data_IF_724255981088
#
_entry.id   IF_724255981088
#
_cell.length_a   1.000
_cell.length_b   1.000
_cell.length_c   1.000
_cell.angle_alpha   90.00
_cell.angle_beta   90.00
_cell.angle_gamma   90.00
#
_symmetry.space_group_name_H-M   'P 1'
#
loop_
_entity.id
_entity.type
_entity.pdbx_description
1 polymer ?
#
# COMPACT_ATOMS: atom_id res chain seq x y z
N UNK A 1 -24.64 37.73 -7.37
CA UNK A 1 -24.62 36.45 -8.25
C UNK A 1 -23.57 36.26 -8.82
N UNK A 2 -23.25 34.79 -8.64
CA UNK A 2 -21.85 34.23 -9.16
C UNK A 2 -22.44 33.50 -10.45
N UNK A 3 -21.95 33.54 -11.59
CA UNK A 3 -22.67 33.39 -13.34
C UNK A 3 -22.35 31.71 -12.79
N UNK A 4 -23.59 31.21 -14.08
CA UNK A 4 -23.88 29.79 -14.20
C UNK A 4 -22.90 29.07 -14.29
N UNK A 5 -21.97 30.08 -15.02
CA UNK A 5 -20.33 29.57 -15.36
C UNK A 5 -19.73 28.70 -14.69
N UNK A 6 -19.70 29.44 -13.50
CA UNK A 6 -18.45 29.72 -12.67
C UNK A 6 -19.01 27.81 -11.51
N UNK A 7 -20.18 28.00 -11.82
CA UNK A 7 -20.79 26.56 -10.91
C UNK A 7 -20.73 25.33 -11.92
N UNK A 8 -20.60 25.52 -12.91
CA UNK A 8 -20.35 24.65 -13.55
C UNK A 8 -19.64 24.10 -13.74
N UNK A 9 -18.13 24.65 -14.08
CA UNK A 9 -16.59 24.42 -13.94
C UNK A 9 -16.02 24.10 -12.40
N UNK A 10 -16.46 24.37 -11.46
CA UNK A 10 -16.01 23.88 -10.17
C UNK A 10 -16.81 22.61 -10.12
N UNK A 11 -18.22 22.27 -10.61
CA UNK A 11 -18.77 21.00 -10.89
C UNK A 11 -17.62 19.97 -11.33
N UNK A 12 -17.25 20.14 -12.74
CA UNK A 12 -15.99 19.39 -13.12
C UNK A 12 -15.28 19.11 -12.67
N UNK A 13 -14.57 20.17 -11.90
CA UNK A 13 -13.14 19.77 -11.06
C UNK A 13 -13.32 18.71 -10.07
N UNK A 14 -14.75 19.20 -9.71
CA UNK A 14 -15.39 18.04 -8.68
C UNK A 14 -15.02 16.25 -8.78
N UNK A 15 -15.94 16.32 -10.06
CA UNK A 15 -16.58 14.89 -10.76
C UNK A 15 -14.95 14.60 -11.22
N UNK A 16 -13.94 15.48 -12.08
CA UNK A 16 -12.76 14.83 -11.77
C UNK A 16 -11.74 14.85 -11.49
N UNK A 17 -11.76 15.23 -10.03
CA UNK A 17 -11.27 14.51 -8.75
C UNK A 17 -11.87 13.40 -8.08
N UNK A 18 -12.96 13.17 -8.30
CA UNK A 18 -13.68 12.13 -8.02
C UNK A 18 -13.60 10.46 -8.64
N UNK A 19 -13.69 10.65 -9.75
CA UNK A 19 -13.35 9.49 -10.76
C UNK A 19 -12.46 8.84 -10.96
N UNK A 20 -11.12 9.11 -10.17
CA UNK A 20 -10.34 8.32 -10.29
C UNK A 20 -9.89 7.12 -9.59
N UNK A 21 -11.00 6.68 -8.50
CA UNK A 21 -10.96 5.20 -7.37
C UNK A 21 -11.58 3.73 -8.18
N UNK A 22 -11.00 3.71 -9.52
CA UNK A 22 -11.71 2.39 -9.77
C UNK A 22 -10.32 1.42 -10.58
N UNK A 23 -9.51 0.84 -9.16
CA UNK A 23 -9.44 -0.28 -9.57
C UNK A 23 -7.93 -0.63 -10.50
N UNK A 24 -6.89 0.03 -9.98
CA UNK A 24 -5.09 -0.40 -10.32
C UNK A 24 -4.29 0.10 -9.08
N UNK A 25 -3.74 -0.66 -9.02
CA UNK A 25 -2.65 -1.22 -8.06
C UNK A 25 -1.86 0.46 -8.18
N UNK A 26 -1.35 0.92 -6.47
CA UNK A 26 -0.90 1.76 -6.97
C UNK A 26 0.86 1.88 -7.36
N UNK A 27 1.20 2.56 -8.08
CA UNK A 27 3.03 1.99 -8.50
C UNK A 27 3.62 1.57 -7.32
N UNK A 28 4.45 0.77 -7.80
CA UNK A 28 5.52 0.28 -6.71
C UNK A 28 6.00 1.59 -6.08
N UNK A 29 6.50 1.99 -5.04
CA UNK A 29 7.16 2.83 -4.43
C UNK A 29 8.51 2.98 -5.24
N UNK A 30 9.23 2.06 -5.50
CA UNK A 30 10.34 2.33 -6.34
C UNK A 30 10.27 3.30 -7.42
N UNK A 31 9.18 3.48 -8.27
CA UNK A 31 8.88 3.99 -9.53
C UNK A 31 9.09 5.30 -9.45
N UNK A 32 7.71 5.50 -8.49
CA UNK A 32 7.74 6.99 -7.89
C UNK A 32 8.59 7.62 -7.04
N UNK A 33 9.44 7.08 -6.59
CA UNK A 33 10.91 7.38 -5.91
C UNK A 33 11.48 7.96 -6.74
N UNK A 34 11.75 6.97 -8.06
CA UNK A 34 12.95 7.15 -9.43
C UNK A 34 12.50 8.23 -10.00
N UNK A 35 10.98 8.28 -10.35
CA UNK A 35 10.24 9.78 -10.90
C UNK A 35 10.84 10.61 -10.38
N UNK A 36 10.06 10.68 -8.94
CA UNK A 36 10.30 12.10 -8.07
C UNK A 36 12.38 12.59 -7.92
N UNK A 37 13.54 11.83 -8.19
CA UNK A 37 14.23 11.78 -8.18
C UNK A 37 14.72 12.26 -9.87
N UNK A 38 13.87 11.62 -10.97
CA UNK A 38 14.20 12.43 -12.12
C UNK A 38 14.11 13.71 -12.11
N UNK A 39 12.84 14.13 -11.61
CA UNK A 39 12.11 15.73 -11.60
C UNK A 39 13.24 16.74 -11.28
N UNK A 40 13.86 15.97 -9.81
CA UNK A 40 14.68 16.97 -8.65
C UNK A 40 15.91 17.29 -10.20
N UNK A 41 16.57 16.20 -10.73
CA UNK A 41 17.78 16.55 -11.90
C UNK A 41 17.63 17.31 -12.70
N UNK A 42 16.38 16.88 -13.72
CA UNK A 42 15.79 17.84 -14.38
C UNK A 42 15.56 19.40 -14.33
N UNK A 43 15.10 19.69 -12.76
CA UNK A 43 14.67 20.68 -12.69
C UNK A 43 15.45 21.44 -11.80
N UNK A 44 16.91 21.03 -11.36
CA UNK A 44 17.99 21.48 -11.11
C UNK A 44 17.80 21.53 -9.76
N UNK A 45 17.02 20.86 -8.95
CA UNK A 45 17.05 21.42 -7.45
C UNK A 45 18.40 20.90 -6.20
N UNK A 46 18.83 19.60 -7.43
CA UNK A 46 20.24 19.30 -6.35
C UNK A 46 20.95 20.39 -6.26
N UNK A 47 21.04 21.42 -7.46
CA UNK A 47 22.44 22.14 -7.16
C UNK A 47 21.21 23.76 -7.08
N UNK A 48 19.80 24.72 -7.19
CA UNK A 48 19.14 25.17 -6.26
C UNK A 48 18.41 25.04 -5.33
N UNK A 49 18.67 25.53 -4.18
CA UNK A 49 18.17 25.49 -2.78
C UNK A 49 16.79 25.69 -2.66
N UNK A 50 16.36 26.15 -3.66
CA UNK A 50 14.80 26.94 -3.82
C UNK A 50 14.04 26.43 -5.47
N UNK A 51 12.89 26.46 -5.55
CA UNK A 51 12.00 26.49 -6.31
C UNK A 51 12.22 27.53 -7.37
N UNK A 52 12.63 27.32 -8.68
CA UNK A 52 12.85 28.43 -9.35
C UNK A 52 11.92 28.80 -9.82
N UNK A 53 11.31 30.05 -10.19
CA UNK A 53 10.16 31.23 -10.61
C UNK A 53 9.87 30.78 -12.38
N UNK A 54 8.60 30.91 -12.26
CA UNK A 54 8.00 30.67 -13.53
C UNK A 54 8.83 31.62 -14.64
N UNK A 55 8.95 30.73 -15.72
CA UNK A 55 9.81 31.23 -16.73
C UNK A 55 9.42 32.79 -17.01
N UNK A 56 10.41 33.39 -18.08
CA UNK A 56 10.07 35.22 -18.27
C UNK A 56 8.59 35.03 -18.77
N UNK A 57 7.88 36.23 -19.11
CA UNK A 57 7.23 36.29 -19.73
C UNK A 57 6.96 36.34 -21.43
N UNK A 58 8.24 36.80 -21.61
CA UNK A 58 8.47 36.53 -23.12
C UNK A 58 8.64 35.35 -23.62
N UNK A 59 9.26 34.11 -22.77
CA UNK A 59 9.62 33.10 -23.61
C UNK A 59 7.99 32.58 -23.21
N UNK A 60 6.95 32.08 -21.99
CA UNK A 60 5.68 31.86 -21.86
C UNK A 60 4.84 32.71 -23.51
N UNK A 61 5.16 33.73 -23.80
CA UNK A 61 4.63 34.50 -24.74
C UNK A 61 4.94 33.56 -26.56
N UNK A 62 6.32 33.62 -26.45
CA UNK A 62 7.01 32.71 -27.96
C UNK A 62 6.31 31.18 -27.64
N UNK A 63 6.66 30.76 -26.56
CA UNK A 63 5.57 29.18 -26.33
C UNK A 63 4.88 28.92 -27.34
N UNK A 64 3.36 30.23 -26.52
CA UNK A 64 2.18 29.93 -26.19
C UNK A 64 1.80 30.70 -28.47
N UNK A 65 2.75 30.55 -29.07
CA UNK A 65 2.47 30.72 -30.40
C UNK A 65 2.84 29.37 -31.20
N UNK A 66 3.21 28.41 -30.76
CA UNK A 66 3.48 27.19 -31.49
C UNK A 66 2.47 26.34 -31.19
N UNK A 67 1.97 25.87 -30.21
CA UNK A 67 0.76 25.38 -29.88
C UNK A 67 -0.56 25.47 -29.74
N UNK A 68 -1.54 25.03 -30.10
CA UNK A 68 -2.88 25.45 -30.54
C UNK A 68 -3.62 24.43 -29.15
N UNK A 69 -3.46 23.26 -29.23
CA UNK A 69 -3.79 22.37 -28.52
C UNK A 69 -2.75 21.27 -27.49
N UNK A 70 -3.23 19.93 -26.92
CA UNK A 70 -2.54 19.36 -26.33
C UNK A 70 -2.28 17.68 -27.47
N UNK A 71 -2.62 18.22 -28.59
CA UNK A 71 -2.60 17.12 -29.05
C UNK A 71 -1.26 16.85 -29.90
N UNK A 72 -1.15 19.00 -29.91
CA UNK A 72 0.25 19.06 -31.01
C UNK A 72 1.75 18.99 -30.29
N UNK A 73 1.23 19.33 -28.85
CA UNK A 73 2.68 18.62 -27.41
C UNK A 73 2.78 17.29 -27.61
N UNK A 74 2.01 16.59 -27.70
CA UNK A 74 2.09 15.23 -27.67
C UNK A 74 2.97 14.55 -29.03
N UNK A 75 2.77 14.95 -30.11
CA UNK A 75 2.52 14.95 -31.14
C UNK A 75 4.22 15.07 -31.18
N UNK A 76 4.23 16.43 -31.01
CA UNK A 76 5.88 17.13 -31.22
C UNK A 76 6.70 16.17 -30.44
N UNK A 77 6.64 15.59 -29.05
CA UNK A 77 7.13 14.87 -28.17
C UNK A 77 7.40 13.80 -28.33
N UNK A 78 6.60 13.23 -29.18
CA UNK A 78 6.50 11.43 -29.53
C UNK A 78 7.43 11.42 -30.65
N UNK A 79 7.20 12.89 -31.54
CA UNK A 79 8.37 12.79 -32.71
C UNK A 79 9.76 13.15 -33.07
N UNK A 80 10.40 12.38 -32.91
CA UNK A 80 12.02 12.45 -32.35
C UNK A 80 12.54 13.03 -33.59
N UNK A 81 12.29 12.78 -34.84
CA UNK A 81 12.96 13.30 -36.04
C UNK A 81 11.97 14.96 -36.08
N UNK A 82 11.22 15.54 -35.18
CA UNK A 82 10.68 16.71 -35.69
C UNK A 82 11.61 17.78 -35.54
N UNK A 83 11.65 18.42 -36.35
CA UNK A 83 12.58 19.82 -36.12
C UNK A 83 12.56 20.80 -34.49
N UNK A 84 13.37 21.32 -33.93
CA UNK A 84 13.49 21.69 -32.97
C UNK A 84 12.61 23.27 -33.07
N UNK A 85 12.35 23.36 -32.17
CA UNK A 85 10.75 24.55 -32.25
C UNK A 85 12.35 26.03 -31.80
N UNK A 86 12.61 25.53 -31.21
CA UNK A 86 14.32 26.47 -30.21
C UNK A 86 15.50 25.91 -31.18
N UNK A 87 16.67 26.54 -31.18
CA UNK A 87 17.90 26.16 -31.70
C UNK A 87 18.35 25.36 -30.17
N UNK A 88 19.07 24.45 -30.41
CA UNK A 88 19.74 23.74 -28.71
C UNK A 88 20.25 24.65 -27.91
N UNK A 89 21.17 25.70 -28.66
CA UNK A 89 22.33 26.26 -28.04
C UNK A 89 21.50 27.48 -27.16
N UNK A 90 20.05 27.85 -27.22
CA UNK A 90 18.90 28.54 -26.40
C UNK A 90 18.63 27.40 -25.32
N UNK A 91 18.50 25.96 -25.62
CA UNK A 91 18.20 25.26 -24.03
C UNK A 91 19.65 25.72 -22.99
N UNK A 92 18.82 26.05 -21.70
CA UNK A 92 19.74 26.09 -20.72
C UNK A 92 19.75 25.57 -19.91
N UNK A 93 18.92 24.21 -19.68
CA UNK A 93 19.10 23.04 -18.77
C UNK A 93 19.99 21.81 -18.76
N UNK A 94 20.10 21.85 -18.16
CA UNK A 94 21.35 20.62 -17.49
C UNK A 94 22.70 20.73 -17.95
N UNK A 95 23.22 22.33 -18.15
CA UNK A 95 24.30 22.57 -18.53
C UNK A 95 25.73 22.62 -17.32
N UNK A 96 25.10 22.76 -16.41
CA UNK A 96 26.40 22.84 -15.13
C UNK A 96 26.70 21.14 -15.02
N UNK A 97 25.48 20.06 -15.33
CA UNK A 97 25.88 18.78 -14.73
C UNK A 97 27.10 18.36 -15.65
N UNK A 98 28.16 17.82 -14.15
CA UNK A 98 29.37 17.03 -15.01
C UNK A 98 28.47 15.47 -14.89
N UNK A 99 29.20 15.09 -16.50
CA UNK A 99 29.02 13.51 -16.76
C UNK A 99 28.98 12.47 -15.93
N UNK A 100 28.67 11.19 -15.62
CA UNK A 100 29.23 10.59 -15.06
C UNK A 100 27.74 9.85 -13.02
N UNK A 101 28.51 9.55 -12.45
CA UNK A 101 27.97 9.24 -11.61
C UNK A 101 27.40 10.25 -10.39
N UNK A 102 26.25 10.56 -10.15
CA UNK A 102 25.75 12.03 -9.29
C UNK A 102 25.12 11.28 -7.96
N UNK A 103 26.28 11.26 -6.92
CA UNK A 103 25.29 10.42 -5.31
C UNK A 103 23.95 11.55 -5.22
N UNK A 104 22.85 10.55 -4.80
CA UNK A 104 21.81 11.07 -4.44
C UNK A 104 21.62 9.94 -3.73
N UNK A 105 21.20 10.47 -2.59
CA UNK A 105 20.90 9.66 -1.33
C UNK A 105 19.25 8.89 -1.47
N UNK A 106 19.49 7.58 -1.37
CA UNK A 106 20.37 6.80 -1.00
C UNK A 106 21.08 6.30 -1.89
N UNK A 107 21.63 6.25 -3.09
CA UNK A 107 21.91 6.12 -4.29
C UNK A 107 23.14 6.73 -4.93
N UNK A 108 23.30 6.25 -6.49
CA UNK A 108 24.05 7.06 -7.03
C UNK A 108 23.54 6.94 -8.72
N UNK A 109 23.07 7.30 -9.37
CA UNK A 109 22.31 8.04 -10.84
C UNK A 109 23.22 8.27 -11.16
N UNK A 110 23.75 6.96 -12.46
CA UNK A 110 24.67 7.23 -13.68
C UNK A 110 23.48 8.07 -14.59
N UNK A 111 24.63 9.06 -14.79
CA UNK A 111 23.51 10.21 -16.11
C UNK A 111 24.66 10.17 -16.71
N UNK A 112 24.47 9.12 -18.05
CA UNK A 112 25.56 9.28 -19.46
C UNK A 112 25.35 10.47 -19.71
N UNK A 113 26.30 10.95 -20.87
CA UNK A 113 26.18 12.05 -21.89
C UNK A 113 24.70 12.32 -22.48
N UNK A 114 24.50 10.72 -22.92
CA UNK A 114 23.00 10.97 -23.90
C UNK A 114 21.64 10.95 -22.92
N UNK A 115 21.82 10.97 -21.70
CA UNK A 115 20.72 11.32 -20.56
C UNK A 115 20.26 12.95 -21.43
N UNK A 116 21.80 14.30 -20.81
CA UNK A 116 22.01 15.30 -21.07
C UNK A 116 21.12 15.97 -22.54
N UNK A 117 21.97 15.18 -23.33
CA UNK A 117 21.80 15.32 -24.66
C UNK A 117 20.26 15.00 -25.08
N UNK A 118 19.65 13.73 -24.84
CA UNK A 118 18.27 13.64 -24.99
C UNK A 118 17.21 14.80 -24.07
N UNK A 119 17.80 15.05 -23.04
CA UNK A 119 17.21 15.62 -22.23
C UNK A 119 17.02 17.08 -22.97
N UNK A 120 17.58 17.55 -23.32
CA UNK A 120 18.10 19.12 -24.23
C UNK A 120 17.12 19.20 -25.60
N UNK A 121 17.47 17.82 -25.84
CA UNK A 121 17.02 17.71 -27.25
C UNK A 121 15.04 17.50 -27.45
N UNK A 122 14.57 17.20 -26.28
CA UNK A 122 13.18 17.04 -26.15
C UNK A 122 12.84 18.50 -25.34
N UNK A 123 13.64 18.86 -24.90
CA UNK A 123 13.42 20.67 -24.20
C UNK A 123 13.44 21.48 -25.82
N UNK A 124 14.33 21.42 -26.42
CA UNK A 124 14.31 22.18 -27.47
C UNK A 124 13.07 21.97 -28.46
N UNK A 125 13.07 20.78 -28.95
CA UNK A 125 11.98 20.31 -29.46
C UNK A 125 10.25 21.00 -29.00
N UNK A 126 10.21 20.53 -28.02
CA UNK A 126 8.91 21.11 -27.39
C UNK A 126 9.21 23.14 -27.04
N UNK A 127 10.09 23.67 -27.31
CA UNK A 127 9.91 25.18 -27.27
C UNK A 127 10.85 25.52 -25.74
N UNK A 128 10.84 24.71 -25.42
CA UNK A 128 11.47 25.01 -23.95
C UNK A 128 12.89 25.28 -23.65
N UNK A 129 13.53 26.58 -23.15
CA UNK A 129 14.65 26.56 -22.90
C UNK A 129 15.21 26.23 -21.58
N UNK A 130 14.35 26.03 -20.33
CA UNK A 130 14.11 25.72 -18.77
C UNK A 130 13.16 24.96 -18.66
N UNK A 131 13.66 23.50 -17.85
CA UNK A 131 12.19 22.91 -17.55
C UNK A 131 11.63 23.78 -16.03
N UNK A 132 11.10 24.40 -16.00
CA UNK A 132 10.31 25.10 -15.08
C UNK A 132 9.39 25.16 -15.48
N UNK A 133 8.28 23.91 -14.31
CA UNK A 133 6.73 24.05 -14.53
C UNK A 133 6.09 25.32 -13.99
N UNK A 134 5.21 25.85 -14.79
CA UNK A 134 4.43 27.21 -14.32
C UNK A 134 3.53 26.76 -12.84
N UNK A 135 3.82 26.67 -11.99
CA UNK A 135 3.24 26.27 -10.71
C UNK A 135 2.13 26.88 -10.23
N UNK A 136 1.99 28.47 -10.24
CA UNK A 136 0.77 29.09 -10.35
C UNK A 136 -0.44 28.88 -11.61
N UNK A 137 -0.11 28.34 -13.08
CA UNK A 137 -1.18 27.80 -13.30
C UNK A 137 -1.97 26.22 -13.56
N UNK A 138 -2.77 26.13 -14.23
CA UNK A 138 -3.60 24.40 -13.72
C UNK A 138 -2.47 23.89 -14.37
N UNK A 139 -2.23 22.28 -14.04
CA UNK A 139 -1.76 21.47 -14.43
C UNK A 139 -1.59 20.65 -15.74
N UNK A 140 -3.50 21.22 -16.30
CA UNK A 140 -3.86 21.11 -17.35
C UNK A 140 -3.46 21.92 -18.52
N UNK A 141 -2.85 23.48 -18.68
CA UNK A 141 -2.07 24.58 -19.27
C UNK A 141 -0.81 23.48 -20.22
N UNK A 142 -1.63 24.28 -21.35
CA UNK A 142 -0.39 23.82 -22.72
C UNK A 142 1.15 23.92 -22.03
N UNK A 143 1.57 24.92 -21.52
CA UNK A 143 3.01 24.95 -20.87
C UNK A 143 3.30 23.54 -19.91
N UNK A 144 2.00 23.51 -18.65
CA UNK A 144 2.24 22.23 -18.36
C UNK A 144 2.69 20.97 -18.61
N UNK A 145 1.81 20.75 -19.84
CA UNK A 145 1.81 20.04 -20.59
C UNK A 145 3.02 19.60 -20.87
N UNK A 146 3.52 20.31 -21.65
CA UNK A 146 4.76 20.31 -22.43
C UNK A 146 6.08 20.32 -21.33
N UNK A 147 6.00 20.69 -20.00
CA UNK A 147 6.78 20.50 -19.04
C UNK A 147 6.45 18.98 -18.30
N UNK A 148 5.56 18.61 -18.20
CA UNK A 148 4.98 17.09 -18.40
C UNK A 148 5.56 15.87 -19.16
N UNK A 149 5.25 16.31 -20.27
CA UNK A 149 5.96 15.55 -21.61
C UNK A 149 7.24 14.73 -21.51
N UNK A 150 8.12 16.39 -21.68
CA UNK A 150 9.60 16.43 -21.38
C UNK A 150 9.66 15.31 -19.83
N UNK A 151 9.24 15.74 -18.61
CA UNK A 151 9.72 14.81 -17.63
C UNK A 151 9.07 13.51 -17.70
N UNK A 152 8.36 12.53 -18.29
CA UNK A 152 7.56 11.99 -18.69
C UNK A 152 8.46 11.03 -19.60
N UNK A 153 9.05 11.67 -20.56
CA UNK A 153 9.96 10.94 -21.92
C UNK A 153 11.11 11.19 -21.23
N UNK A 154 11.64 11.84 -20.95
CA UNK A 154 13.21 11.51 -20.52
C UNK A 154 13.52 10.98 -19.20
N UNK A 155 12.43 10.74 -18.15
CA UNK A 155 12.31 9.42 -17.47
C UNK A 155 12.22 8.07 -17.64
N UNK A 156 11.19 8.09 -18.57
CA UNK A 156 11.13 6.27 -19.09
C UNK A 156 12.38 6.13 -20.29
N UNK A 157 13.11 7.03 -20.74
CA UNK A 157 14.18 7.37 -21.54
C UNK A 157 15.57 6.70 -20.50
N UNK A 158 15.70 7.27 -19.47
CA UNK A 158 16.79 7.11 -18.48
C UNK A 158 16.73 5.85 -18.10
N UNK A 159 15.23 5.32 -17.27
CA UNK A 159 15.02 4.35 -16.89
C UNK A 159 15.15 3.22 -17.96
N UNK A 160 15.29 3.33 -19.03
CA UNK A 160 15.50 2.01 -20.09
C UNK A 160 16.75 1.85 -20.21
N UNK A 161 17.40 3.00 -19.92
CA UNK A 161 19.18 3.03 -19.93
C UNK A 161 19.92 2.20 -18.51
N UNK A 162 18.87 2.40 -17.29
CA UNK A 162 19.35 1.41 -16.01
C UNK A 162 19.86 2.91 -15.03
N UNK A 163 19.60 3.86 -15.21
CA UNK A 163 19.99 5.19 -14.72
C UNK A 163 19.44 5.06 -13.32
N UNK A 164 17.91 4.24 -12.99
CA UNK A 164 17.57 3.94 -11.25
C UNK A 164 17.72 2.38 -10.94
N UNK A 165 18.54 1.97 -11.43
CA UNK A 165 18.75 0.32 -11.14
C UNK A 165 19.01 0.13 -9.50
N UNK A 166 19.84 0.91 -8.85
CA UNK A 166 19.87 0.73 -7.33
C UNK A 166 18.46 1.15 -7.05
N UNK A 167 17.66 1.15 -6.90
CA UNK A 167 16.56 1.25 -6.77
C UNK A 167 15.13 -0.07 -7.05
N UNK A 168 16.15 -0.80 -7.77
CA UNK A 168 14.73 -2.07 -7.90
C UNK A 168 13.89 -1.90 -8.74
N UNK A 169 13.13 -0.61 -9.71
CA UNK A 169 12.47 -0.22 -10.60
C UNK A 169 12.23 -1.37 -11.30
N UNK A 170 10.83 -1.89 -11.03
CA UNK A 170 10.25 -2.93 -12.66
C UNK A 170 9.94 -1.88 -14.00
N UNK A 171 10.61 -2.42 -14.60
CA UNK A 171 10.39 -1.86 -16.21
C UNK A 171 9.16 -1.83 -16.59
N UNK A 172 8.38 -2.33 -15.88
CA UNK A 172 6.62 -2.25 -16.55
C UNK A 172 6.06 -1.21 -16.36
N UNK A 173 6.66 -0.44 -15.52
CA UNK A 173 5.43 0.41 -14.79
C UNK A 173 6.90 1.80 -15.20
N UNK A 174 7.63 1.67 -15.96
CA UNK A 174 8.24 3.10 -16.70
C UNK A 174 7.68 3.94 -17.96
N UNK A 175 6.78 2.98 -18.32
CA UNK A 175 6.09 3.16 -19.46
C UNK A 175 4.46 3.17 -19.26
N UNK A 176 4.61 3.14 -18.18
CA UNK A 176 2.49 3.43 -17.78
C UNK A 176 2.30 4.44 -17.74
N UNK A 177 1.93 5.24 -18.98
CA UNK A 177 1.66 6.28 -18.89
C UNK A 177 0.25 7.42 -17.70
N UNK A 178 -0.56 5.76 -17.00
CA UNK A 178 -1.71 5.98 -16.34
C UNK A 178 -1.32 6.51 -14.79
N UNK A 179 0.11 6.08 -14.54
CA UNK A 179 0.50 5.57 -13.29
C UNK A 179 1.74 6.61 -13.36
N UNK A 180 2.18 7.16 -14.31
CA UNK A 180 3.02 8.00 -14.05
C UNK A 180 2.75 9.56 -13.99
N UNK A 181 1.42 9.77 -14.85
CA UNK A 181 0.66 11.08 -14.67
C UNK A 181 0.58 11.37 -13.63
N UNK A 182 -0.50 10.61 -12.79
CA UNK A 182 -0.69 11.33 -11.92
C UNK A 182 0.18 11.26 -10.55
N UNK A 183 1.21 10.48 -10.08
CA UNK A 183 3.00 10.73 -9.92
C UNK A 183 3.43 11.41 -9.99
N UNK A 184 3.49 11.97 -11.37
CA UNK A 184 3.98 13.77 -11.51
C UNK A 184 3.46 14.67 -11.04
N UNK A 185 1.38 14.71 -11.29
CA UNK A 185 0.97 16.04 -11.20
C UNK A 185 0.82 15.89 -9.51
N UNK A 186 0.93 14.85 -8.40
CA UNK A 186 1.27 15.07 -7.36
C UNK A 186 2.31 15.88 -6.98
N UNK A 187 3.96 15.22 -7.28
CA UNK A 187 4.82 15.68 -7.33
C UNK A 187 5.59 17.16 -7.41
N UNK A 188 5.34 17.93 -9.00
CA UNK A 188 4.99 18.87 -9.29
C UNK A 188 3.86 20.24 -9.38
N UNK A 189 2.80 19.81 -9.22
CA UNK A 189 1.70 20.49 -8.47
C UNK A 189 0.66 20.42 -7.47
N UNK A 190 1.42 19.44 -6.92
CA UNK A 190 1.37 19.30 -5.06
C UNK A 190 1.90 19.53 -3.96
N UNK A 191 3.10 18.63 -4.35
CA UNK A 191 4.05 18.91 -2.74
C UNK A 191 5.20 20.46 -3.61
N UNK A 192 5.68 20.77 -5.26
CA UNK A 192 6.35 21.87 -4.83
C UNK A 192 5.82 22.94 -5.19
N UNK A 193 4.37 22.77 -5.16
CA UNK A 193 3.90 24.26 -5.46
C UNK A 193 3.61 24.85 -4.22
N UNK A 194 2.96 23.45 -2.87
CA UNK A 194 2.88 23.94 -1.38
C UNK A 194 4.34 24.69 -1.22
N UNK A 195 5.47 24.42 -1.49
CA UNK A 195 7.16 24.78 -1.03
C UNK A 195 7.04 25.95 -1.73
N UNK A 196 6.80 25.98 -3.28
CA UNK A 196 7.10 27.43 -3.88
C UNK A 196 6.26 28.44 -3.10
N UNK A 197 4.87 28.14 -2.55
CA UNK A 197 4.04 29.07 -1.93
C UNK A 197 4.95 29.49 -0.45
N UNK A 198 5.26 28.48 0.36
CA UNK A 198 5.66 28.57 1.38
C UNK A 198 7.28 29.64 1.51
N UNK A 199 8.10 29.14 0.17
CA UNK A 199 9.19 30.06 -0.29
C UNK A 199 9.00 31.69 -0.86
N UNK A 200 8.08 31.48 -1.20
CA UNK A 200 7.07 32.63 -1.22
C UNK A 200 6.79 33.70 -0.27
N UNK A 201 5.65 32.87 0.76
CA UNK A 201 5.83 33.80 1.71
C UNK A 201 6.82 34.12 2.60
N UNK A 202 7.61 33.51 2.85
CA UNK A 202 9.25 33.64 3.39
C UNK A 202 9.74 34.95 3.12
N UNK A 203 10.00 34.76 1.46
CA UNK A 203 10.80 35.60 1.01
C UNK A 203 9.64 37.42 1.11
N UNK A 204 8.54 37.09 1.22
CA UNK A 204 7.82 38.33 1.70
C UNK A 204 7.57 39.26 2.67
N UNK A 205 8.59 38.32 4.06
CA UNK A 205 8.42 38.78 5.37
C UNK A 205 9.53 39.03 5.72
N UNK A 206 10.79 39.21 4.82
CA UNK A 206 12.21 39.44 4.83
C UNK A 206 12.82 38.51 5.92
N UNK A 207 12.29 37.63 5.80
CA UNK A 207 13.35 36.34 6.51
C UNK A 207 14.31 35.21 6.01
N UNK A 208 15.55 35.78 6.40
CA UNK A 208 16.64 34.92 5.42
C UNK A 208 16.08 33.69 5.14
N UNK A 209 16.04 33.41 3.94
CA UNK A 209 16.57 32.54 2.91
C UNK A 209 16.69 30.87 4.14
N UNK A 210 15.72 30.35 4.94
CA UNK A 210 15.62 28.97 6.06
C UNK A 210 16.22 28.00 5.58
N UNK A 211 17.51 27.98 5.30
CA UNK A 211 18.13 26.49 4.44
C UNK A 211 17.83 24.91 5.16
N UNK A 212 16.74 24.85 4.66
CA UNK A 212 16.04 23.43 5.01
C UNK A 212 15.69 22.43 3.67
N UNK A 213 16.25 23.01 2.94
CA UNK A 213 15.79 21.71 2.07
C UNK A 213 16.98 20.47 2.11
N UNK A 214 15.90 19.45 2.53
CA UNK A 214 16.61 18.11 2.03
C UNK A 214 15.26 17.40 1.99
N UNK A 215 15.46 17.18 0.27
CA UNK A 215 14.59 16.46 -0.17
C UNK A 215 14.33 15.05 0.24
N UNK A 216 15.29 14.51 1.29
CA UNK A 216 15.24 14.14 2.13
C UNK A 216 13.83 14.03 3.00
N UNK A 217 13.72 15.22 4.08
CA UNK A 217 12.64 15.86 5.15
C UNK A 217 11.41 15.95 4.92
N UNK A 218 11.02 16.58 3.47
CA UNK A 218 9.54 17.10 3.28
C UNK A 218 9.00 15.29 2.96
N UNK A 219 10.02 14.92 1.85
CA UNK A 219 9.27 13.70 1.31
C UNK A 219 9.26 12.62 2.64
N UNK A 220 10.54 12.76 3.72
CA UNK A 220 10.32 11.77 4.46
C UNK A 220 9.30 12.21 5.68
N UNK A 221 8.64 13.34 5.13
CA UNK A 221 7.40 13.56 6.44
C UNK A 221 6.35 13.04 5.41
N UNK A 222 5.97 12.76 4.44
CA UNK A 222 5.33 12.33 3.85
C UNK A 222 5.02 10.62 3.17
N UNK A 223 6.45 10.22 3.41
CA UNK A 223 7.10 8.76 3.27
C UNK A 223 7.28 8.33 5.06
N UNK A 224 7.53 9.22 5.81
CA UNK A 224 7.20 8.85 7.16
C UNK A 224 5.71 8.50 6.92
N UNK A 225 4.91 8.98 6.91
CA UNK A 225 3.07 9.33 6.99
C UNK A 225 2.61 8.13 6.00
N UNK A 226 3.15 7.66 4.70
CA UNK A 226 3.26 6.73 4.43
C UNK A 226 3.96 5.25 4.68
N UNK A 227 4.78 5.91 5.01
CA UNK A 227 5.63 4.23 6.11
C UNK A 227 5.32 4.21 7.29
N UNK A 228 4.45 5.57 7.55
CA UNK A 228 3.70 4.73 9.51
C UNK A 228 2.25 4.40 9.00
N UNK A 229 1.85 4.78 7.49
CA UNK A 229 0.16 4.60 7.36
C UNK A 229 0.30 2.74 7.21
N UNK A 230 1.79 2.50 6.32
CA UNK A 230 2.09 1.19 5.64
C UNK A 230 2.66 0.09 6.94
N UNK A 231 3.60 1.02 8.12
CA UNK A 231 3.88 0.53 9.14
C UNK A 231 2.88 -0.02 10.37
N UNK A 232 1.39 1.02 9.94
CA UNK A 232 0.41 0.89 10.74
C UNK A 232 -0.40 0.04 10.58
N UNK A 233 -0.39 -0.51 9.16
CA UNK A 233 -1.02 -0.86 8.20
C UNK A 233 -0.31 -2.52 8.46
N UNK A 234 1.30 -2.31 8.42
CA UNK A 234 2.05 -3.63 8.47
C UNK A 234 1.96 -4.09 9.86
N UNK A 235 1.72 -3.26 11.16
CA UNK A 235 1.48 -3.27 12.49
C UNK A 235 0.51 -4.54 12.94
N UNK A 236 -0.78 -3.20 11.82
CA UNK A 236 -2.28 -4.39 11.75
C UNK A 236 -1.93 -5.51 11.33
N UNK A 237 -1.37 -5.95 10.32
CA UNK A 237 -1.38 -7.65 9.76
C UNK A 237 -0.74 -8.04 10.64
N UNK A 238 0.55 -7.66 11.12
CA UNK A 238 1.42 -8.24 11.97
C UNK A 238 0.48 -8.59 13.19
N UNK A 239 -0.01 -7.73 13.64
CA UNK A 239 -0.73 -8.32 14.92
C UNK A 239 -1.77 -9.15 14.70
N UNK A 240 -2.53 -9.24 13.60
CA UNK A 240 -3.43 -10.65 13.37
C UNK A 240 -2.61 -11.93 12.97
N UNK A 241 -1.23 -12.06 12.56
CA UNK A 241 -0.43 -12.97 11.85
C UNK A 241 -0.26 -13.32 13.41
N UNK A 242 0.32 -12.40 14.38
CA UNK A 242 0.30 -13.01 15.82
C UNK A 242 -1.07 -13.70 16.20
N UNK A 243 -1.87 -12.66 16.58
CA UNK A 243 -3.57 -13.26 16.68
C UNK A 243 -3.82 -14.42 16.16
N UNK A 244 -3.43 -14.82 14.99
CA UNK A 244 -3.43 -15.87 14.63
C UNK A 244 -2.75 -16.98 14.95
N UNK A 245 -1.50 -17.35 15.22
CA UNK A 245 -0.48 -17.43 15.79
C UNK A 245 -0.92 -18.24 16.90
N UNK A 246 -1.28 -17.25 18.24
CA UNK A 246 -1.64 -17.45 19.12
C UNK A 246 -2.99 -18.05 19.38
N UNK A 247 -3.68 -18.81 18.38
CA UNK A 247 -5.35 -18.86 18.07
C UNK A 247 -4.87 -20.49 17.51
N UNK A 248 -4.10 -20.54 16.33
CA UNK A 248 -3.42 -21.54 16.38
C UNK A 248 -2.76 -22.94 17.42
N UNK A 249 -1.94 -21.97 17.85
CA UNK A 249 -1.25 -22.51 19.13
C UNK A 249 -1.94 -23.02 20.31
N UNK A 250 -2.92 -22.19 20.57
CA UNK A 250 -3.62 -22.58 21.91
C UNK A 250 -4.73 -23.62 21.10
N UNK A 251 -5.17 -23.82 19.79
CA UNK A 251 -6.08 -24.58 19.00
C UNK A 251 -5.10 -26.55 19.58
N UNK A 252 -3.94 -26.02 18.90
CA UNK A 252 -3.32 -26.97 18.95
C UNK A 252 -2.72 -27.81 20.63
N UNK A 253 -2.64 -27.11 21.37
CA UNK A 253 -2.20 -27.63 22.76
C UNK A 253 -3.07 -28.12 23.35
N UNK A 254 -4.47 -27.05 23.38
CA UNK A 254 -5.94 -27.92 23.55
C UNK A 254 -6.57 -29.13 22.76
N UNK A 255 -5.94 -29.45 21.68
CA UNK A 255 -6.36 -30.60 20.75
C UNK A 255 -7.79 -30.43 20.26
N UNK A 256 -8.11 -29.09 19.99
CA UNK A 256 -9.29 -28.88 19.41
C UNK A 256 -10.03 -29.56 18.29
N UNK A 257 -10.79 -29.48 17.95
CA UNK A 257 -11.45 -29.98 17.01
C UNK A 257 -10.55 -29.87 15.64
N UNK A 258 -11.00 -31.04 14.48
CA UNK A 258 -9.75 -30.32 13.15
C UNK A 258 -10.46 -29.31 12.64
N UNK A 259 -11.77 -29.11 12.38
CA UNK A 259 -12.75 -28.42 11.81
C UNK A 259 -12.96 -27.12 12.71
N UNK A 260 -12.39 -26.41 13.62
CA UNK A 260 -12.06 -25.54 14.17
C UNK A 260 -10.65 -24.95 13.96
N UNK A 261 -9.72 -25.72 13.91
CA UNK A 261 -8.07 -25.74 13.37
C UNK A 261 -7.76 -25.12 12.02
N UNK A 262 -9.15 -25.88 11.33
CA UNK A 262 -8.62 -25.33 9.76
C UNK A 262 -9.27 -23.91 10.29
N UNK A 263 -9.77 -23.45 10.44
CA UNK A 263 -10.73 -21.94 10.52
C UNK A 263 -9.62 -21.19 11.02
N UNK A 264 -9.44 -21.15 12.30
CA UNK A 264 -8.22 -20.52 12.72
C UNK A 264 -6.74 -20.84 12.27
N UNK A 265 -6.57 -21.31 11.18
CA UNK A 265 -5.19 -20.75 10.44
C UNK A 265 -5.61 -20.35 9.40
N UNK A 266 -6.25 -19.84 9.06
CA UNK A 266 -6.66 -19.16 8.26
C UNK A 266 -6.69 -17.64 8.14
N UNK A 267 -5.44 -16.96 7.82
CA UNK A 267 -5.54 -15.54 8.08
C UNK A 267 -6.77 -14.18 7.81
N UNK A 268 -7.37 -14.69 7.13
CA UNK A 268 -8.93 -14.16 6.51
C UNK A 268 -10.41 -14.29 7.42
N UNK A 269 -10.08 -15.37 8.37
CA UNK A 269 -10.93 -15.69 9.37
C UNK A 269 -10.90 -14.65 10.32
N UNK A 270 -10.08 -14.15 10.95
CA UNK A 270 -9.59 -12.96 11.91
C UNK A 270 -9.39 -12.00 11.59
N UNK A 271 -10.83 -11.31 12.81
CA UNK A 271 -10.56 -9.41 12.66
C UNK A 271 -9.28 -9.15 13.01
N UNK A 272 -9.05 -8.06 12.42
CA UNK A 272 -8.36 -6.70 13.08
C UNK A 272 -9.07 -5.57 14.23
N UNK A 273 -8.38 -5.06 14.97
CA UNK A 273 -8.80 -4.24 15.93
C UNK A 273 -8.38 -3.00 16.03
N UNK A 274 -9.31 -2.06 15.99
CA UNK A 274 -9.21 -0.51 16.84
C UNK A 274 -8.86 -0.52 18.70
N UNK A 275 -7.93 0.42 18.88
CA UNK A 275 -7.57 0.46 20.39
C UNK A 275 -8.69 1.72 20.22
N UNK A 276 -9.53 2.15 21.47
CA UNK A 276 -10.20 3.24 22.00
C UNK A 276 -10.19 3.67 23.35
N UNK A 277 -9.17 4.93 23.11
CA UNK A 277 -8.83 5.11 24.74
C UNK A 277 -9.35 5.54 25.49
N UNK A 278 -10.69 5.84 25.25
CA UNK A 278 -11.65 6.02 26.23
C UNK A 278 -11.83 5.45 27.05
N UNK A 279 -11.88 3.59 26.78
CA UNK A 279 -12.71 2.51 26.91
C UNK A 279 -11.26 1.42 27.63
N UNK A 280 -10.10 2.08 27.08
CA UNK A 280 -8.64 1.03 27.24
C UNK A 280 -8.88 -0.06 26.77
N UNK A 281 -9.84 -0.54 25.77
CA UNK A 281 -10.31 -1.68 25.08
C UNK A 281 -9.51 -1.94 23.51
N UNK A 282 -9.25 -2.72 22.73
CA UNK A 282 -9.62 -2.77 21.34
C UNK A 282 -10.81 -3.24 20.59
N UNK A 283 -11.41 -2.35 20.30
CA UNK A 283 -12.77 -2.52 19.28
C UNK A 283 -12.31 -3.11 17.97
N UNK A 284 -12.93 -4.92 18.39
CA UNK A 284 -13.14 -5.64 17.12
C UNK A 284 -13.84 -5.13 15.68
N UNK A 285 -13.39 -4.99 14.64
CA UNK A 285 -13.80 -4.48 13.52
C UNK A 285 -14.74 -5.87 12.95
N UNK A 286 -15.75 -5.37 12.19
CA UNK A 286 -16.29 -6.44 11.73
C UNK A 286 -15.82 -6.68 10.19
N UNK A 287 -15.61 -8.23 10.28
CA UNK A 287 -16.16 -8.85 8.69
C UNK A 287 -17.11 -9.26 7.83
N UNK A 288 -17.09 -8.31 7.08
CA UNK A 288 -17.77 -7.71 6.61
C UNK A 288 -18.93 -9.69 5.69
N UNK A 289 -18.19 -10.08 5.43
CA UNK A 289 -18.22 -11.42 5.00
C UNK A 289 -18.57 -12.50 6.48
N UNK A 290 -18.08 -12.52 7.43
CA UNK A 290 -18.14 -13.27 8.25
C UNK A 290 -19.97 -13.23 9.51
N UNK A 291 -20.31 -14.42 9.05
CA UNK A 291 -21.66 -14.94 10.04
C UNK A 291 -21.51 -14.35 11.65
N UNK A 292 -22.71 -14.22 12.54
CA UNK A 292 -23.25 -13.51 13.52
C UNK A 292 -22.74 -14.93 14.39
N UNK A 293 -22.55 -16.05 13.79
CA UNK A 293 -22.41 -16.86 14.60
C UNK A 293 -21.02 -17.51 14.21
N UNK A 294 -20.26 -17.74 13.75
CA UNK A 294 -18.65 -17.59 13.40
C UNK A 294 -18.27 -16.74 14.55
N UNK A 295 -19.17 -15.25 14.42
CA UNK A 295 -18.53 -14.31 15.14
C UNK A 295 -18.29 -14.45 16.73
N UNK A 296 -19.68 -15.65 17.48
CA UNK A 296 -20.07 -16.10 18.47
C UNK A 296 -18.18 -16.86 18.85
N UNK A 297 -18.41 -17.47 17.66
CA UNK A 297 -17.50 -18.70 18.15
C UNK A 297 -15.87 -18.24 18.97
N UNK A 298 -15.22 -17.00 17.75
CA UNK A 298 -14.27 -16.12 18.28
C UNK A 298 -14.28 -15.54 19.40
N UNK A 299 -15.68 -15.38 20.08
CA UNK A 299 -15.58 -14.60 21.19
C UNK A 299 -15.45 -15.35 21.76
N UNK A 300 -16.13 -16.18 22.05
CA UNK A 300 -15.77 -18.11 23.02
C UNK A 300 -14.73 -18.34 23.13
N UNK A 301 -13.92 -18.19 21.87
CA UNK A 301 -12.25 -18.29 21.76
C UNK A 301 -11.51 -17.64 22.62
N UNK A 302 -11.62 -16.37 22.15
CA UNK A 302 -10.51 -15.35 23.13
C UNK A 302 -10.85 -15.36 24.63
N UNK A 303 -12.17 -15.66 25.44
CA UNK A 303 -12.62 -15.83 26.49
C UNK A 303 -11.89 -16.66 27.32
N UNK A 304 -12.04 -18.16 26.47
CA UNK A 304 -10.80 -19.80 26.93
C UNK A 304 -9.62 -19.09 26.96
N UNK A 305 -9.30 -18.55 25.74
CA UNK A 305 -7.61 -17.70 25.84
C UNK A 305 -7.39 -16.94 27.16
N UNK A 306 -8.23 -16.66 27.45
CA UNK A 306 -7.83 -15.33 28.40
C UNK A 306 -8.03 -16.34 29.62
N UNK A 307 -9.03 -16.98 30.25
CA UNK A 307 -9.02 -18.07 30.78
C UNK A 307 -7.71 -18.35 31.34
N UNK A 308 -7.28 -19.41 30.21
CA UNK A 308 -6.20 -20.19 30.34
C UNK A 308 -4.75 -19.57 30.61
N UNK A 309 -4.67 -17.93 29.97
CA UNK A 309 -3.65 -17.24 30.47
C UNK A 309 -3.34 -16.85 31.71
N UNK A 310 -4.76 -16.53 32.54
CA UNK A 310 -5.21 -16.67 33.71
C UNK A 310 -4.42 -17.05 34.97
N UNK A 311 -4.82 -18.45 34.35
CA UNK A 311 -4.43 -19.70 35.30
C UNK A 311 -3.17 -20.35 34.89
N UNK A 312 -2.46 -19.88 34.05
CA UNK A 312 -0.89 -19.73 33.63
C UNK A 312 0.00 -18.78 33.73
N UNK A 313 -0.36 -17.81 34.73
CA UNK A 313 0.44 -16.85 34.67
C UNK A 313 0.86 -16.17 33.43
N UNK A 314 0.31 -16.09 32.38
CA UNK A 314 0.71 -15.70 31.00
C UNK A 314 0.78 -13.93 30.93
N UNK A 315 1.51 -13.55 30.53
CA UNK A 315 1.30 -12.13 29.81
C UNK A 315 -0.23 -12.00 29.62
N UNK A 316 -0.72 -10.47 30.18
CA UNK A 316 -1.97 -10.16 29.91
C UNK A 316 -2.04 -9.61 28.55
N UNK A 317 -3.14 -10.74 27.31
CA UNK A 317 -3.71 -10.33 26.47
C UNK A 317 -4.09 -8.84 26.29
N UNK A 318 -4.70 -8.46 25.24
CA UNK A 318 -5.01 -7.26 24.93
C UNK A 318 -6.42 -7.53 25.07
N UNK A 319 -7.26 -6.25 26.25
CA UNK A 319 -8.84 -6.64 26.56
C UNK A 319 -9.23 -5.91 24.91
N UNK A 320 -10.41 -7.18 24.28
CA UNK A 320 -11.21 -6.96 23.07
C UNK A 320 -12.80 -6.83 22.89
N UNK A 321 -13.16 -5.88 22.75
CA UNK A 321 -14.34 -5.31 22.89
C UNK A 321 -15.08 -5.71 21.03
N UNK A 322 -16.21 -6.57 21.31
CA UNK A 322 -17.32 -6.89 20.10
C UNK A 322 -18.16 -5.51 20.14
N UNK A 323 -18.70 -4.66 18.98
CA UNK A 323 -19.45 -3.94 19.05
C UNK A 323 -20.29 -4.32 18.31
N UNK A 324 -21.63 -4.22 18.51
CA UNK A 324 -22.62 -4.45 17.56
C UNK A 324 -22.47 -3.76 16.48
N UNK A 325 -22.20 -2.37 15.99
CA UNK A 325 -22.15 -1.18 15.07
C UNK A 325 -20.29 -1.01 15.20
N UNK A 326 -19.52 -1.89 15.25
CA UNK A 326 -18.35 -1.81 15.01
C UNK A 326 -17.54 -1.45 13.61
N UNK A 327 -16.60 -0.54 13.58
CA UNK A 327 -15.84 -0.52 12.27
C UNK A 327 -15.90 -1.31 11.24
N UNK A 328 -15.69 -1.28 10.15
CA UNK A 328 -15.68 -2.39 8.94
C UNK A 328 -14.36 -2.60 9.21
N UNK A 329 -13.90 -4.05 8.66
CA UNK A 329 -12.40 -3.94 8.93
C UNK A 329 -11.74 -4.10 7.39
N UNK A 330 -10.60 -3.75 7.70
CA UNK A 330 -9.58 -3.75 6.41
C UNK A 330 -9.22 -4.70 5.87
N UNK A 331 -9.73 -6.12 6.06
CA UNK A 331 -10.02 -7.42 5.06
C UNK A 331 -11.17 -7.42 4.33
N UNK A 332 -10.87 -6.81 3.28
CA UNK A 332 -12.18 -7.29 2.75
C UNK A 332 -12.38 -8.68 1.39
N UNK A 333 -11.35 -9.36 1.39
CA UNK A 333 -11.34 -10.79 0.91
C UNK A 333 -11.66 -11.71 2.14
N UNK A 334 -12.78 -12.62 2.04
CA UNK A 334 -13.44 -13.61 2.19
C UNK A 334 -12.47 -14.74 2.35
N UNK A 335 -12.21 -15.88 3.02
CA UNK A 335 -11.20 -16.94 2.74
C UNK A 335 -12.24 -17.98 1.74
N UNK A 336 -10.84 -18.44 1.55
CA UNK A 336 -11.88 -19.67 0.04
C UNK A 336 -12.10 -20.74 0.85
N UNK A 337 -12.89 -21.59 0.90
CA UNK A 337 -13.03 -22.76 0.67
C UNK A 337 -13.70 -23.26 1.93
N UNK A 338 -14.03 -22.35 3.00
CA UNK A 338 -14.18 -22.17 4.47
C UNK A 338 -15.88 -23.17 4.35
N UNK A 339 -16.13 -23.88 5.31
CA UNK A 339 -17.74 -24.24 5.16
C UNK A 339 -18.30 -23.01 5.64
N UNK A 340 -19.94 -23.59 4.72
CA UNK A 340 -20.90 -22.28 4.47
C UNK A 340 -21.46 -21.47 5.41
N UNK A 341 -21.14 -21.98 6.64
CA UNK A 341 -21.70 -21.71 8.44
C UNK A 341 -20.99 -20.39 8.87
N UNK A 342 -19.44 -20.20 7.94
CA UNK A 342 -18.86 -19.53 8.38
C UNK A 342 -19.36 -17.81 7.88
N UNK A 343 -19.74 -17.96 6.94
CA UNK A 343 -20.40 -16.77 5.92
C UNK A 343 -21.25 -16.13 5.94
N UNK A 344 -21.70 -14.78 5.97
CA UNK A 344 -22.95 -14.15 6.45
C UNK A 344 -24.65 -14.52 5.02
N UNK A 345 -25.09 -14.87 5.62
CA UNK A 345 -26.12 -15.65 4.78
C UNK A 345 -26.44 -14.39 3.78
N UNK A 346 -26.57 -13.18 4.32
CA UNK A 346 -27.28 -11.53 3.34
C UNK A 346 -25.73 -11.44 2.21
N UNK A 347 -24.33 -11.57 2.83
CA UNK A 347 -23.39 -11.63 2.25
C UNK A 347 -23.25 -12.95 1.01
N UNK A 348 -23.23 -14.15 1.24
CA UNK A 348 -23.54 -15.04 0.55
C UNK A 348 -24.32 -15.19 -1.15
N UNK A 349 -26.04 -14.94 -0.40
CA UNK A 349 -27.15 -14.63 -1.28
C UNK A 349 -26.64 -13.67 -2.51
N UNK A 350 -26.21 -12.55 -1.77
CA UNK A 350 -26.05 -11.54 -2.92
C UNK A 350 -24.79 -11.95 -3.98
N UNK A 351 -24.33 -12.53 -3.87
CA UNK A 351 -23.07 -13.02 -4.82
C UNK A 351 -23.54 -13.84 -6.34
N UNK A 352 -22.90 -13.71 -7.30
CA UNK A 352 -23.35 -14.67 -8.29
C UNK A 352 -23.54 -16.00 -8.11
N UNK A 353 -24.05 -16.78 -8.47
CA UNK A 353 -24.54 -18.30 -8.43
C UNK A 353 -22.44 -19.18 -8.83
N UNK A 354 -22.04 -18.34 -10.05
CA UNK A 354 -20.81 -19.58 -10.30
C UNK A 354 -19.54 -19.14 -9.28
N UNK A 355 -19.77 -17.91 -8.09
CA UNK A 355 -18.97 -17.38 -7.40
C UNK A 355 -19.08 -17.87 -5.60
N UNK A 356 -20.59 -18.59 -6.25
CA UNK A 356 -20.62 -19.06 -4.66
C UNK A 356 -19.79 -20.88 -4.31
N UNK A 357 -20.60 -21.53 -5.32
CA UNK A 357 -19.41 -22.65 -5.29
C UNK A 357 -17.93 -22.72 -5.45
N UNK A 358 -17.41 -21.64 -6.61
CA UNK A 358 -16.00 -21.46 -6.44
C UNK A 358 -15.15 -20.84 -5.40
N UNK A 359 -15.33 -20.17 -4.52
CA UNK A 359 -14.95 -19.96 -3.35
C UNK A 359 -15.69 -20.28 -2.11
N UNK A 360 -17.01 -21.07 -2.08
CA UNK A 360 -17.22 -21.41 -0.31
C UNK A 360 -17.31 -22.86 -0.18
N UNK A 361 -17.50 -23.55 0.64
CA UNK A 361 -17.75 -25.08 0.60
C UNK A 361 -19.22 -25.34 0.76
N UNK A 362 -20.09 -25.63 -0.13
CA UNK A 362 -21.27 -25.68 0.35
C UNK A 362 -22.29 -26.62 0.69
N UNK A 363 -21.01 -28.34 1.11
CA UNK A 363 -20.96 -29.40 1.71
C UNK A 363 -21.11 -29.84 2.71
N UNK A 364 -20.42 -28.53 4.02
CA UNK A 364 -19.94 -28.83 4.60
C UNK A 364 -20.65 -27.50 5.71
N UNK A 365 -20.45 -27.79 7.49
CA UNK A 365 -20.79 -26.82 8.23
C UNK A 365 -20.15 -27.28 9.17
N UNK A 366 -19.69 -26.18 10.45
CA UNK A 366 -18.45 -26.20 11.21
C UNK A 366 -19.20 -26.20 12.82
N UNK A 367 -19.65 -24.68 12.99
CA UNK A 367 -20.08 -24.38 14.20
C UNK A 367 -21.22 -25.18 14.58
N UNK A 368 -21.68 -24.92 15.90
CA UNK A 368 -22.58 -25.44 16.79
C UNK A 368 -23.90 -24.78 16.12
N UNK A 369 -24.76 -24.71 16.30
CA UNK A 369 -25.86 -23.85 15.87
C UNK A 369 -26.31 -22.50 16.85
N UNK A 370 -25.67 -23.02 17.82
CA UNK A 370 -25.29 -21.78 18.79
C UNK A 370 -23.80 -21.33 18.94
N UNK A 371 -22.83 -21.82 18.31
CA UNK A 371 -21.32 -21.37 18.86
C UNK A 371 -21.11 -20.34 20.17
N UNK A 372 -22.02 -19.69 21.06
CA UNK A 372 -21.62 -18.95 21.93
C UNK A 372 -21.70 -20.58 23.13
N UNK A 373 -21.78 -21.49 22.54
CA UNK A 373 -21.75 -22.66 23.51
C UNK A 373 -20.38 -23.60 23.29
N UNK A 374 -19.75 -23.31 22.06
CA UNK A 374 -18.58 -24.18 21.82
C UNK A 374 -17.90 -24.39 23.28
N UNK A 375 -16.69 -24.80 22.80
CA UNK A 375 -15.52 -25.38 23.31
C UNK A 375 -15.72 -24.79 24.96
N UNK A 376 -17.00 -26.05 25.48
CA UNK A 376 -17.67 -26.06 26.59
C UNK A 376 -17.87 -27.62 26.92
N UNK A 377 -17.49 -27.79 28.10
CA UNK A 377 -17.07 -29.31 28.72
C UNK A 377 -17.84 -29.86 27.97
N UNK A 378 -19.60 -29.91 28.62
CA UNK A 378 -21.18 -30.32 28.53
C UNK A 378 -21.42 -30.73 26.95
N UNK A 379 -20.74 -29.85 26.34
CA UNK A 379 -21.05 -30.26 24.42
C UNK A 379 -19.47 -30.66 24.06
N UNK A 380 -18.77 -31.21 24.59
CA UNK A 380 -17.74 -32.16 24.30
C UNK A 380 -17.96 -33.43 23.30
N UNK A 381 -18.75 -34.01 23.71
CA UNK A 381 -19.81 -34.79 22.60
C UNK A 381 -20.22 -34.53 21.21
N UNK A 382 -20.93 -33.43 20.80
CA UNK A 382 -21.05 -32.84 19.88
C UNK A 382 -20.37 -32.90 19.37
N UNK A 383 -19.06 -32.14 19.62
CA UNK A 383 -17.44 -31.65 19.25
C UNK A 383 -16.39 -32.69 18.84
N UNK A 384 -16.84 -33.97 19.39
CA UNK A 384 -15.96 -34.67 18.69
C UNK A 384 -16.61 -35.64 17.86
N UNK A 385 -18.17 -35.28 17.22
CA UNK A 385 -18.23 -35.68 16.27
C UNK A 385 -17.23 -35.62 14.81
N UNK A 386 -17.27 -36.66 13.89
CA UNK A 386 -16.70 -36.24 12.68
C UNK A 386 -17.11 -35.32 11.95
N UNK A 387 -16.05 -34.98 11.20
CA UNK A 387 -16.84 -33.51 10.26
C UNK A 387 -18.21 -33.83 9.26
N UNK A 388 -18.15 -34.92 8.98
CA UNK A 388 -19.24 -35.96 7.94
C UNK A 388 -20.42 -35.89 9.09
N UNK A 389 -20.38 -36.62 9.97
CA UNK A 389 -21.29 -36.95 11.22
C UNK A 389 -22.06 -35.21 11.73
N UNK A 390 -20.95 -34.25 11.93
CA UNK A 390 -21.23 -32.87 12.92
C UNK A 390 -22.41 -32.43 11.45
N UNK A 391 -21.93 -32.62 9.75
CA UNK A 391 -22.51 -31.98 9.12
C UNK A 391 -23.90 -32.67 8.67
N UNK A 392 -23.33 -33.76 8.73
CA UNK A 392 -25.49 -34.74 8.37
C UNK A 392 -26.10 -34.23 9.69
N UNK A 393 -25.93 -34.06 10.90
CA UNK A 393 -26.88 -33.92 11.96
C UNK A 393 -27.11 -32.51 11.82
N UNK A 394 -26.36 -31.43 11.77
CA UNK A 394 -26.44 -29.65 11.37
C UNK A 394 -26.92 -29.23 10.47
N UNK A 395 -26.29 -29.71 8.94
CA UNK A 395 -26.38 -29.44 8.14
C UNK A 395 -27.90 -28.43 7.58
N UNK A 396 -28.85 -29.15 7.53
CA UNK A 396 -30.39 -28.59 7.03
C UNK A 396 -30.62 -27.33 8.15
N UNK A 397 -30.70 -27.25 9.48
CA UNK A 397 -30.36 -26.18 10.27
C UNK A 397 -29.90 -24.87 9.97
N UNK A 398 -28.61 -25.19 9.79
CA UNK A 398 -27.56 -24.19 9.58
C UNK A 398 -27.57 -23.65 8.20
N UNK A 399 -28.28 -24.35 6.96
CA UNK A 399 -27.89 -24.02 5.63
C UNK A 399 -29.48 -23.47 5.27
N UNK A 400 -30.64 -23.49 6.22
CA UNK A 400 -31.66 -23.05 6.24
C UNK A 400 -31.43 -21.20 5.54
N UNK A 401 -30.91 -20.55 6.07
CA UNK A 401 -31.09 -19.12 5.54
C UNK A 401 -29.87 -18.99 3.96
N UNK A 402 -29.34 -19.83 3.63
CA UNK A 402 -28.50 -20.03 2.40
C UNK A 402 -29.30 -20.10 1.04
N UNK A 403 -29.63 -19.52 -0.23
CA UNK A 403 -30.04 -19.73 -1.00
C UNK A 403 -28.93 -20.99 -2.13
N UNK A 404 -29.22 -22.24 -1.76
CA UNK A 404 -28.12 -23.29 -2.19
C UNK A 404 -29.33 -24.03 -3.84
N UNK A 405 -30.04 -22.99 -4.37
CA UNK A 405 -30.58 -23.21 -5.45
C UNK A 405 -29.78 -23.85 -6.57
N UNK A 406 -28.67 -23.13 -6.31
CA UNK A 406 -27.88 -23.45 -8.00
C UNK A 406 -26.84 -24.58 -7.32
N UNK A 407 -26.87 -25.61 -6.18
CA UNK A 407 -25.95 -26.38 -5.97
C UNK A 407 -26.75 -27.84 -6.06
N UNK A 408 -28.17 -27.50 -6.16
CA UNK A 408 -29.42 -28.79 -6.41
C UNK A 408 -29.19 -28.93 -7.97
N UNK A 409 -28.01 -29.88 -8.17
CA UNK A 409 -27.93 -30.29 -9.72
C UNK A 409 -29.45 -30.97 -9.88
N UNK A 410 -30.41 -30.84 -10.58
CA UNK A 410 -31.73 -31.40 -10.97
C UNK A 410 -31.05 -33.33 -11.23
N UNK A 411 -31.64 -33.54 -11.10
CA UNK A 411 -31.45 -35.44 -11.28
C UNK A 411 -32.00 -35.43 -12.90
N UNK A 412 -32.46 -34.54 -13.84
CA UNK A 412 -33.21 -34.74 -14.60
C UNK A 412 -32.31 -34.68 -15.98
N UNK A 413 -31.12 -34.21 -15.66
CA UNK A 413 -30.01 -34.06 -16.61
C UNK A 413 -28.36 -34.55 -16.55
N UNK A 414 -28.95 -36.12 -16.94
CA UNK A 414 -27.86 -37.24 -16.82
C UNK A 414 -28.23 -37.54 -18.85
N UNK A 415 -26.66 -36.94 -19.52
CA UNK A 415 -26.42 -37.92 -20.43
C UNK A 415 -24.85 -37.28 -21.12
N UNK A 416 -23.85 -37.88 -21.15
CA UNK A 416 -23.21 -38.46 -21.67
C UNK A 416 -22.15 -37.37 -21.97
N UNK A 417 -20.94 -37.56 -21.84
CA UNK A 417 -19.83 -38.25 -22.28
C UNK A 417 -18.30 -38.32 -21.77
N UNK A 418 -17.51 -39.35 -21.49
CA UNK A 418 -16.39 -40.07 -21.93
C UNK A 418 -15.52 -39.41 -20.38
N UNK A 419 -15.17 -40.08 -19.54
CA UNK A 419 -13.99 -40.69 -18.82
C UNK A 419 -12.92 -40.64 -19.73
N UNK A 420 -11.60 -40.12 -18.95
CA UNK A 420 -10.50 -40.93 -19.18
C UNK A 420 -9.83 -40.06 -17.87
N UNK A 421 -9.35 -40.88 -17.22
CA UNK A 421 -8.49 -41.50 -15.38
C UNK A 421 -6.86 -40.79 -16.08
N UNK A 422 -5.97 -39.88 -15.44
CA UNK A 422 -4.72 -40.40 -14.51
C UNK A 422 -4.24 -39.72 -13.76
N UNK A 423 -3.84 -40.90 -12.91
CA UNK A 423 -3.99 -40.09 -11.13
C UNK A 423 -2.25 -39.60 -11.19
N UNK A 424 -1.72 -39.11 -10.75
CA UNK A 424 -1.12 -39.03 -9.90
C UNK A 424 -1.16 -38.56 -8.52
N UNK A 425 -0.47 -39.45 -8.04
CA UNK A 425 -0.38 -39.18 -6.21
C UNK A 425 0.66 -38.05 -5.53
N UNK A 426 0.29 -37.56 -4.57
CA UNK A 426 1.42 -37.40 -3.31
C UNK A 426 2.67 -36.15 -3.43
N UNK A 427 2.20 -34.86 -2.93
CA UNK A 427 3.68 -34.75 -2.18
C UNK A 427 3.11 -34.23 -0.66
N UNK A 428 2.93 -34.32 0.39
CA UNK A 428 2.80 -33.62 1.65
C UNK A 428 4.26 -33.56 2.02
N UNK A 429 4.48 -32.00 1.96
CA UNK A 429 5.93 -32.00 2.50
C UNK A 429 5.66 -30.94 4.34
N UNK A 430 5.35 -32.50 4.94
CA UNK A 430 5.70 -32.31 6.12
C UNK A 430 7.30 -32.44 6.91
N UNK A 431 8.11 -30.64 7.27
CA UNK A 431 9.36 -31.41 7.55
C UNK A 431 9.43 -30.40 9.01
N UNK A 432 9.04 -30.71 9.89
CA UNK A 432 9.36 -30.00 11.68
C UNK A 432 10.41 -31.27 11.87
N UNK A 433 11.94 -30.96 11.63
CA UNK A 433 12.40 -31.59 12.70
C UNK A 433 13.32 -30.18 13.94
N UNK A 434 13.48 -30.58 15.12
CA UNK A 434 14.15 -29.75 16.47
C UNK A 434 15.40 -30.79 16.09
N UNK A 435 16.38 -29.64 17.34
CA UNK A 435 17.63 -30.06 17.64
C UNK A 435 18.95 -30.85 17.42
N UNK A 436 19.81 -30.02 18.07
CA UNK A 436 21.05 -30.24 18.28
C UNK A 436 21.98 -30.84 17.06
N UNK A 437 23.76 -30.48 17.31
CA UNK A 437 24.55 -30.20 18.27
C UNK A 437 25.69 -30.21 17.29
N UNK A 438 26.54 -29.03 17.79
CA UNK A 438 27.85 -28.79 18.23
C UNK A 438 28.80 -28.71 17.07
N UNK A 439 29.78 -28.03 16.83
CA UNK A 439 30.56 -27.63 16.63
C UNK A 439 32.06 -26.83 15.83
N UNK A 440 32.78 -26.51 15.82
CA UNK A 440 33.98 -25.60 15.76
C UNK A 440 34.32 -24.98 14.23
N UNK A 441 34.65 -23.53 14.68
CA UNK A 441 35.20 -22.58 14.35
C UNK A 441 36.07 -22.63 13.19
N UNK A 442 35.73 -21.26 12.54
CA UNK A 442 37.47 -19.85 12.88
C UNK A 442 37.04 -18.85 12.79
N UNK A 443 37.90 -18.28 13.72
CA UNK A 443 38.03 -16.63 13.91
C UNK A 443 38.48 -16.11 12.88
N UNK A 444 37.93 -14.70 12.95
CA UNK A 444 38.95 -13.84 12.56
C UNK A 444 38.55 -12.25 13.00
N UNK A 445 39.69 -12.01 14.12
CA UNK A 445 39.41 -10.80 14.98
C UNK A 445 39.66 -9.29 14.05
N UNK A 446 38.64 -8.43 13.89
CA UNK A 446 39.51 -6.72 14.28
C UNK A 446 38.62 -6.06 14.70
N UNK A 447 39.30 -5.88 16.33
CA UNK A 447 39.42 -4.73 17.33
C UNK A 447 39.43 -3.50 16.24
N UNK A 448 39.02 -2.28 15.98
CA UNK A 448 39.66 -1.30 16.48
C UNK A 448 38.94 -0.02 17.47
N UNK A 449 39.46 -0.05 18.82
CA UNK A 449 39.19 1.06 19.66
C UNK A 449 39.01 1.96 19.06
N UNK A 450 38.34 3.30 19.67
CA UNK A 450 38.41 4.44 19.52
C UNK A 450 37.55 4.72 20.98
N UNK A 451 38.46 4.83 22.09
CA UNK A 451 38.33 5.75 23.40
C UNK A 451 38.45 6.98 22.84
N UNK A 452 37.85 7.90 22.86
CA UNK A 452 37.73 9.41 23.37
C UNK A 452 36.73 9.64 24.65
N UNK A 453 37.28 9.92 25.62
CA UNK A 453 37.18 10.51 26.58
C UNK A 453 36.79 12.00 26.26
N UNK A 454 35.39 12.44 27.30
CA UNK A 454 35.62 13.61 27.60
C UNK A 454 34.86 13.74 29.49
N UNK A 455 35.35 14.14 30.33
CA UNK A 455 35.01 14.49 31.49
C UNK A 455 34.60 16.02 31.55
N UNK A 456 33.04 16.27 32.60
CA UNK A 456 32.88 17.50 33.29
C UNK A 456 31.86 18.40 32.67
N UNK A 457 31.13 18.48 34.28
CA UNK A 457 30.39 19.61 34.38
C UNK A 457 28.61 19.29 33.97
N UNK A 458 27.55 19.10 35.22
CA UNK A 458 27.55 19.43 36.73
C UNK A 458 27.31 18.66 37.44
N UNK A 459 27.50 18.97 38.22
CA UNK A 459 26.70 17.77 39.46
C UNK A 459 26.03 19.45 39.93
N UNK A 460 24.80 19.43 40.64
CA UNK A 460 24.18 19.96 41.20
C UNK A 460 22.96 19.05 42.23
N UNK A 461 23.93 19.20 43.14
CA UNK A 461 23.14 18.51 44.43
C UNK A 461 21.26 19.00 45.13
N UNK A 462 20.36 18.27 44.77
CA UNK A 462 19.42 18.46 45.47
C UNK A 462 19.59 18.80 47.24
N UNK A 463 18.62 20.39 47.87
CA UNK A 463 18.24 20.72 48.54
C UNK A 463 17.16 19.60 48.83
N UNK A 464 16.85 19.24 50.38
CA UNK A 464 16.32 18.77 51.46
C UNK A 464 15.77 20.38 52.13
N UNK A 465 14.43 20.58 52.07
CA UNK A 465 14.13 21.18 53.38
C UNK A 465 12.82 20.73 53.49
N UNK A 466 12.76 20.07 54.89
CA UNK A 466 11.94 19.71 55.70
C UNK A 466 10.53 20.84 56.33
N UNK A 467 9.97 21.22 55.87
CA UNK A 467 8.83 21.84 56.99
C UNK A 467 7.32 21.60 56.28
#
# INVERSE_FOLDING_TARGET
MASLTDLQTASLEVDLLQGMNIGKPAPPSATRDALYAHIDIIWELLEHKYIPGPPSPNTLREFNTHFLDVFEIQHAANNTLAPSLIPLNQVTALKSLQYGQKKIDPGVIHLDGFFVDYTQATLARLGLRVWAPKLEDSPLSLYNEACRQVALKTFSQAASTFAYAYLKINDEYTKDVELLIPAYNHYVHHLQRKRYEKEKKEESLGKQKASSYCPHKETSKYQKLILQVNDKLANEVELIYQLRDSRVKFASDHKLPQRYRRIVSDINSHSDDEYDPQRDVYVVKKLNYRSANATKFFRRLDKLMLEDDQVNNRKPRRKRLFMKTGPASIFRKAPRGHPLDFYDPDWFNKRAAQLRTKDVNTQQVVFLPDASKSLIRRNAPLENLTDKEFSDQFFTQLTAPYDLTHVIKDPAEDDNDSEEDNGNSEEYIDDLEEDNDDSEEDNDDSEEDNDEHFEDADTIHPTEDLS
#
